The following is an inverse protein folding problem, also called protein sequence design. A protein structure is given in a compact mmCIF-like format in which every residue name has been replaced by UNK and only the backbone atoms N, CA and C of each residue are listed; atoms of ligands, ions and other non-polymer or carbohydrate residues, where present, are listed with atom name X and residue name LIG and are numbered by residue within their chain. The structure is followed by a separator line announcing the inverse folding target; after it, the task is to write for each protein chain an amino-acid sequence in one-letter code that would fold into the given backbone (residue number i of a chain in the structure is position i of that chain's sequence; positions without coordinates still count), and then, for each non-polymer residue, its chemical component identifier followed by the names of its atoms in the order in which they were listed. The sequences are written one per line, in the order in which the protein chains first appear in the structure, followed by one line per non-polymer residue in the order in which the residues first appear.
data_IF_452805814839
#
_entry.id   IF_452805814839
#
_cell.length_a   1.000
_cell.length_b   1.000
_cell.length_c   1.000
_cell.angle_alpha   90.00
_cell.angle_beta   90.00
_cell.angle_gamma   90.00
#
_symmetry.space_group_name_H-M   'P 1'
#
loop_
_entity.id
_entity.type
_entity.pdbx_description
1 polymer ?
#
# COMPACT_ATOMS: atom_id res chain seq x y z
N UNK A 1 12.79 9.63 16.12
CA UNK A 1 11.92 9.98 14.83
C UNK A 1 10.70 8.55 14.38
N UNK A 2 9.93 9.04 14.52
CA UNK A 2 8.29 7.93 13.63
C UNK A 2 8.91 8.22 12.52
N UNK A 3 8.55 6.53 12.47
CA UNK A 3 8.59 6.58 10.77
C UNK A 3 7.60 6.81 9.93
N UNK A 4 7.89 7.22 8.11
CA UNK A 4 6.77 7.27 7.71
C UNK A 4 5.92 6.70 7.70
N UNK A 5 5.78 5.23 7.85
CA UNK A 5 5.24 3.87 7.53
C UNK A 5 4.63 3.71 9.27
N UNK A 6 4.83 4.24 9.85
CA UNK A 6 4.07 4.36 11.54
C UNK A 6 3.34 5.74 11.26
N UNK A 7 3.53 6.58 10.92
CA UNK A 7 2.61 8.14 10.30
C UNK A 7 1.55 7.51 9.60
N UNK A 8 2.19 6.87 8.28
CA UNK A 8 0.75 6.59 7.37
C UNK A 8 0.41 5.47 7.72
N UNK A 9 0.57 4.59 8.56
CA UNK A 9 -0.52 2.96 9.80
C UNK A 9 -1.36 4.08 10.30
N UNK A 10 -1.13 5.13 11.59
CA UNK A 10 -2.25 5.69 12.49
C UNK A 10 -3.07 6.54 11.34
N UNK A 11 -2.62 7.23 10.11
CA UNK A 11 -2.98 8.12 9.39
C UNK A 11 -4.60 7.22 8.58
N UNK A 12 -3.80 6.16 8.21
CA UNK A 12 -5.07 4.78 7.43
C UNK A 12 -6.14 4.44 9.06
N UNK A 13 -5.47 4.40 10.05
CA UNK A 13 -6.42 3.51 11.39
C UNK A 13 -7.31 4.82 11.65
N UNK A 14 -7.11 6.05 11.25
CA UNK A 14 -8.33 7.43 11.66
C UNK A 14 -8.95 7.49 10.50
N UNK A 15 -8.79 6.97 9.01
CA UNK A 15 -9.49 7.19 8.18
C UNK A 15 -10.40 6.19 7.67
N UNK A 16 -10.01 4.86 8.13
CA UNK A 16 -10.81 3.42 8.40
C UNK A 16 -12.11 3.84 9.62
N UNK A 17 -11.70 3.65 10.74
CA UNK A 17 -12.21 4.33 11.86
C UNK A 17 -13.24 5.40 11.60
N UNK A 18 -13.22 6.88 10.55
CA UNK A 18 -13.67 8.02 10.51
C UNK A 18 -14.83 7.52 9.53
N UNK A 19 -14.60 6.27 8.40
CA UNK A 19 -15.38 5.73 7.64
C UNK A 19 -16.13 4.63 7.62
N UNK A 20 -16.21 3.79 8.77
CA UNK A 20 -16.67 2.84 9.04
C UNK A 20 -16.82 1.65 8.18
N UNK A 21 -17.14 0.47 9.17
CA UNK A 21 -16.76 -0.79 8.24
C UNK A 21 -17.27 -1.25 6.95
N UNK A 22 -18.06 -0.84 6.42
CA UNK A 22 -19.33 -0.76 5.26
C UNK A 22 -18.61 0.12 4.26
N UNK A 23 -18.14 0.87 4.32
CA UNK A 23 -17.85 2.14 3.39
C UNK A 23 -16.66 1.59 1.96
N UNK A 24 -17.13 2.42 0.90
CA UNK A 24 -16.53 1.85 -0.02
C UNK A 24 -14.47 2.58 0.02
N UNK A 25 -13.78 1.33 -0.55
CA UNK A 25 -12.78 1.92 -1.28
C UNK A 25 -12.99 2.20 -2.57
N UNK A 26 -11.22 2.31 -3.10
CA UNK A 26 -11.15 2.31 -4.86
C UNK A 26 -10.50 1.04 -4.72
N UNK A 27 -10.13 -0.09 -4.01
CA UNK A 27 -9.75 -1.43 -4.36
C UNK A 27 -11.30 -1.95 -4.75
N UNK A 28 -11.31 -2.09 -6.27
CA UNK A 28 -12.80 -2.91 -6.50
C UNK A 28 -14.10 -4.07 -5.74
N UNK A 29 -14.75 -3.92 -5.24
CA UNK A 29 -15.40 -4.65 -4.83
C UNK A 29 -15.29 -5.30 -2.74
N UNK A 30 -13.94 -4.11 -2.58
CA UNK A 30 -13.61 -4.20 -1.06
C UNK A 30 -14.24 -3.02 -0.55
N UNK A 31 -14.88 -3.20 0.83
CA UNK A 31 -15.39 -2.22 2.08
C UNK A 31 -14.24 -1.88 2.56
N UNK A 32 -14.01 -1.01 3.42
CA UNK A 32 -12.74 -0.73 4.29
C UNK A 32 -12.49 -1.81 5.53
N UNK A 33 -13.64 -2.89 5.54
CA UNK A 33 -13.52 -4.18 6.41
C UNK A 33 -12.71 -4.63 5.81
N UNK A 34 -12.86 -5.10 4.30
CA UNK A 34 -11.60 -6.08 3.57
C UNK A 34 -10.51 -5.42 3.47
N UNK A 35 -10.69 -4.32 3.64
CA UNK A 35 -9.00 -3.42 3.01
C UNK A 35 -8.43 -3.59 4.47
N UNK A 36 -8.86 -3.38 5.83
CA UNK A 36 -8.60 -3.63 7.05
C UNK A 36 -7.79 -5.11 7.14
N UNK A 37 -8.67 -5.69 6.67
CA UNK A 37 -8.85 -7.29 6.93
C UNK A 37 -7.10 -8.06 6.04
N UNK A 38 -7.02 -7.11 5.28
CA UNK A 38 -6.10 -7.46 4.19
C UNK A 38 -4.31 -6.99 4.94
N UNK A 39 -4.75 -5.71 5.31
CA UNK A 39 -3.52 -5.08 6.00
C UNK A 39 -2.88 -5.97 7.18
N UNK A 40 -4.37 -6.62 7.89
CA UNK A 40 -3.81 -7.18 9.08
C UNK A 40 -3.02 -8.43 8.63
N UNK A 41 -3.42 -9.34 7.87
CA UNK A 41 -3.21 -10.73 7.52
C UNK A 41 -1.90 -10.32 6.52
N UNK A 42 -1.64 -9.18 5.88
CA UNK A 42 -0.22 -8.95 5.30
C UNK A 42 0.78 -9.42 6.04
N UNK A 43 0.94 -8.47 7.62
CA UNK A 43 1.72 -7.83 8.73
C UNK A 43 1.53 -9.48 9.38
N UNK A 44 0.79 -10.23 9.77
CA UNK A 44 1.02 -11.16 10.98
C UNK A 44 0.82 -12.60 10.14
N UNK A 45 -0.05 -13.04 9.25
CA UNK A 45 0.46 -14.16 8.50
C UNK A 45 1.40 -14.26 7.37
N UNK A 46 2.68 -13.95 7.67
CA UNK A 46 3.51 -14.01 6.41
C UNK A 46 3.00 -15.74 5.51
N UNK A 47 2.91 -16.58 6.71
CA UNK A 47 2.32 -18.32 5.85
C UNK A 47 1.21 -17.60 4.44
N UNK A 48 0.19 -17.06 4.83
CA UNK A 48 -0.96 -16.50 3.83
C UNK A 48 -0.36 -15.43 2.84
N UNK A 49 -0.19 -14.57 3.47
CA UNK A 49 1.07 -13.55 2.43
C UNK A 49 1.42 -14.11 1.10
N UNK A 50 1.80 -15.17 1.00
CA UNK A 50 2.55 -15.94 0.08
C UNK A 50 1.81 -16.40 -0.93
N UNK A 51 0.24 -15.99 -0.49
CA UNK A 51 -0.45 -16.02 -1.53
C UNK A 51 -0.50 -15.15 -2.67
N UNK A 52 -0.04 -13.73 -2.35
CA UNK A 52 -0.22 -12.93 -2.89
C UNK A 52 1.03 -12.72 -4.61
N UNK A 53 2.21 -14.22 -4.39
CA UNK A 53 3.30 -14.01 -5.11
C UNK A 53 3.00 -15.72 -5.97
N UNK A 54 2.83 -16.39 -5.31
CA UNK A 54 2.44 -17.77 -5.16
C UNK A 54 0.71 -18.30 -5.78
N UNK A 55 0.36 -18.48 -6.62
CA UNK A 55 -0.96 -18.45 -6.93
C UNK A 55 -1.50 -20.00 -6.33
N UNK A 56 -0.75 -21.05 -6.07
CA UNK A 56 -1.17 -22.40 -5.50
C UNK A 56 -1.73 -21.87 -3.78
N UNK A 57 -1.06 -20.72 -3.19
CA UNK A 57 -1.51 -20.51 -1.95
C UNK A 57 -2.25 -19.39 -1.62
N UNK A 58 -3.05 -19.01 -3.16
CA UNK A 58 -4.44 -18.02 -3.27
C UNK A 58 -5.73 -18.14 -2.70
N UNK A 59 -6.05 -19.66 -2.55
CA UNK A 59 -7.29 -20.39 -1.55
C UNK A 59 -6.98 -19.92 0.10
N UNK A 60 -5.64 -20.26 0.02
CA UNK A 60 -5.02 -20.05 1.44
C UNK A 60 -5.53 -18.61 2.05
N UNK A 61 -4.84 -17.70 1.13
CA UNK A 61 -5.13 -16.20 1.80
C UNK A 61 -6.33 -15.76 1.95
N UNK A 62 -7.54 -16.16 0.47
CA UNK A 62 -8.80 -15.60 0.76
C UNK A 62 -9.35 -16.30 1.92
N UNK A 63 -8.98 -17.39 2.58
CA UNK A 63 -10.12 -18.03 3.62
C UNK A 63 -9.35 -17.19 4.70
N UNK A 64 -8.18 -16.80 5.24
CA UNK A 64 -7.45 -15.83 6.17
C UNK A 64 -8.23 -15.00 6.10
N UNK A 65 -8.16 -14.21 4.82
CA UNK A 65 -8.61 -12.78 4.80
C UNK A 65 -10.04 -12.94 5.36
N UNK A 66 -10.99 -13.49 4.72
CA UNK A 66 -12.47 -13.75 5.25
C UNK A 66 -12.39 -14.20 6.93
N UNK A 67 -11.72 -14.91 7.31
CA UNK A 67 -10.92 -15.23 8.86
C UNK A 67 -11.25 -13.91 9.65
N UNK A 68 -10.31 -13.24 8.60
CA UNK A 68 -10.17 -11.88 9.43
C UNK A 68 -11.11 -10.60 8.92
N UNK A 69 -11.93 -10.98 8.14
CA UNK A 69 -12.51 -9.79 7.96
C UNK A 69 -14.41 -10.27 8.46
N UNK A 70 -13.73 -11.20 9.31
CA UNK A 70 -15.45 -12.07 10.31
C UNK A 70 -15.32 -11.22 11.60
N UNK A 71 -13.94 -11.12 11.92
CA UNK A 71 -13.74 -9.62 13.20
C UNK A 71 -14.17 -8.94 13.78
N UNK A 72 -14.31 -8.78 14.90
CA UNK A 72 -14.97 -6.84 15.32
C UNK A 72 -13.69 -5.79 14.33
N UNK A 73 -14.34 -5.13 14.05
CA UNK A 73 -13.77 -4.00 13.20
C UNK A 73 -13.19 -3.41 14.01
N UNK A 74 -13.23 -2.93 15.04
CA UNK A 74 -12.45 -2.16 16.05
C UNK A 74 -10.99 -3.03 16.68
N UNK A 75 -10.95 -4.53 16.39
CA UNK A 75 -10.21 -5.16 16.68
C UNK A 75 -9.49 -4.91 15.54
N UNK A 76 -9.80 -5.44 14.18
CA UNK A 76 -8.95 -5.07 13.18
C UNK A 76 -7.79 -3.87 13.17
N UNK A 77 -9.06 -2.07 13.80
CA UNK A 77 -8.43 -0.70 13.59
C UNK A 77 -7.10 -1.42 14.94
N UNK A 78 -7.35 -2.23 16.01
CA UNK A 78 -6.31 -1.69 16.95
C UNK A 78 -5.08 -2.79 16.24
N UNK A 79 -5.52 -3.86 15.81
CA UNK A 79 -4.25 -4.77 15.14
C UNK A 79 -3.15 -3.37 14.29
N UNK A 80 -4.32 -2.80 13.61
CA UNK A 80 -3.34 -2.04 12.55
C UNK A 80 -2.45 -1.63 13.12
N UNK A 81 -3.29 -0.35 14.59
CA UNK A 81 -2.81 0.70 14.66
C UNK A 81 -1.39 0.33 15.92
N UNK A 82 -1.41 -1.22 16.21
CA UNK A 82 0.14 -1.54 17.47
C UNK A 82 0.81 -2.17 16.29
N UNK A 83 0.59 -2.63 14.97
CA UNK A 83 1.32 -3.30 14.35
C UNK A 83 2.12 -4.93 14.49
N UNK A 84 2.60 -5.31 13.64
CA UNK A 84 2.86 -7.01 13.69
C UNK A 84 3.60 -7.14 15.50
N UNK A 85 3.72 -7.96 16.16
CA UNK A 85 3.46 -9.03 17.17
C UNK A 85 5.46 -9.33 17.09
N UNK A 86 6.30 -8.53 18.32
CA UNK A 86 7.46 -8.16 18.33
C UNK A 86 8.60 -9.03 17.68
N UNK A 87 7.91 -10.68 17.39
CA UNK A 87 8.62 -11.35 17.35
C UNK A 87 8.73 -11.56 15.31
N UNK A 88 7.62 -10.69 14.81
CA UNK A 88 7.13 -10.90 13.17
C UNK A 88 8.74 -11.13 12.28
N UNK A 89 8.38 -11.32 11.24
CA UNK A 89 9.57 -10.96 10.64
C UNK A 89 9.66 -9.58 10.20
N UNK A 90 8.50 -9.26 9.84
CA UNK A 90 7.94 -7.50 9.91
C UNK A 90 7.84 -6.88 11.16
N UNK A 91 8.88 -7.44 12.09
CA UNK A 91 9.11 -6.67 13.06
C UNK A 91 10.44 -6.35 13.07
N UNK A 92 11.40 -6.48 11.85
CA UNK A 92 12.71 -6.22 11.49
C UNK A 92 12.81 -4.91 11.09
N UNK A 93 12.49 -3.40 11.55
CA UNK A 93 12.53 -2.57 10.72
C UNK A 93 13.05 -2.04 9.86
N UNK A 94 13.69 -2.62 8.90
CA UNK A 94 14.30 -2.39 7.74
C UNK A 94 13.77 -2.80 6.21
N UNK A 95 12.86 -4.08 6.69
CA UNK A 95 11.89 -4.81 5.80
C UNK A 95 10.69 -4.42 6.11
N UNK A 96 10.51 -3.41 7.13
CA UNK A 96 9.28 -2.97 7.52
C UNK A 96 9.14 -2.24 6.95
N UNK A 97 9.86 -0.90 7.22
CA UNK A 97 9.50 0.50 7.01
C UNK A 97 9.56 0.69 5.18
N UNK A 98 10.23 -0.05 4.39
CA UNK A 98 9.73 0.16 3.03
C UNK A 98 8.49 -0.25 1.99
N UNK A 99 8.34 -1.08 2.74
CA UNK A 99 6.86 -1.97 1.53
C UNK A 99 5.82 -1.26 2.70
N UNK A 100 5.40 -0.63 3.64
CA UNK A 100 4.67 -0.68 4.30
C UNK A 100 4.59 1.08 4.53
N UNK A 101 5.57 1.62 4.27
CA UNK A 101 5.39 3.01 3.66
C UNK A 101 4.28 3.26 2.95
N UNK A 102 4.73 2.73 1.56
CA UNK A 102 4.28 2.50 0.32
C UNK A 102 2.73 2.06 0.42
N UNK A 103 2.31 0.85 1.08
CA UNK A 103 1.39 -0.06 1.53
C UNK A 103 0.05 1.12 1.96
N UNK A 104 0.63 1.89 3.52
CA UNK A 104 -0.75 2.47 3.87
C UNK A 104 -0.66 3.93 3.36
N UNK A 105 0.02 4.19 2.45
CA UNK A 105 0.10 6.09 1.38
C UNK A 105 -1.08 5.33 0.90
N UNK A 106 -0.74 4.52 -0.25
CA UNK A 106 -1.84 3.70 -1.04
C UNK A 106 -3.27 3.83 -0.30
N UNK A 107 -2.94 2.97 -0.04
CA UNK A 107 -4.31 2.47 1.04
C UNK A 107 -4.91 3.42 1.92
N UNK A 108 -4.53 4.44 2.50
CA UNK A 108 -4.86 6.08 2.52
C UNK A 108 -5.31 6.55 1.88
N UNK A 109 -5.16 6.45 0.72
CA UNK A 109 -5.57 7.07 -0.44
C UNK A 109 -7.00 6.57 -1.31
N UNK A 110 -6.52 4.97 -1.20
CA UNK A 110 -8.07 4.10 -1.50
C UNK A 110 -8.75 4.55 -0.65
N UNK A 111 -8.91 4.68 0.60
CA UNK A 111 -10.12 5.37 1.73
C UNK A 111 -10.53 6.87 1.11
N UNK A 112 -9.54 7.53 0.98
CA UNK A 112 -9.71 8.99 1.28
C UNK A 112 -10.71 9.53 0.11
N UNK A 113 -9.72 9.05 -1.19
CA UNK A 113 -10.69 9.20 -2.61
C UNK A 113 -11.56 8.39 -3.10
N UNK A 114 -12.54 7.58 -2.36
CA UNK A 114 -13.51 6.80 -2.03
C UNK A 114 -14.58 7.47 -1.62
N UNK A 115 -14.20 8.53 -0.60
CA UNK A 115 -15.26 9.83 -0.51
C UNK A 115 -16.04 10.49 -1.17
N UNK A 116 -16.90 10.85 -0.67
CA UNK A 116 -17.43 12.30 -1.40
C UNK A 116 -16.65 13.33 -0.92
N UNK A 117 -16.34 14.16 -1.69
CA UNK A 117 -15.67 15.65 -1.91
C UNK A 117 -13.69 15.87 -1.34
N UNK A 118 -13.51 14.19 -1.80
CA UNK A 118 -12.26 14.40 -1.80
C UNK A 118 -11.46 15.57 -2.36
N UNK A 119 -9.76 15.44 -1.53
CA UNK A 119 -9.48 16.83 -2.17
C UNK A 119 -8.24 15.70 -2.73
N UNK A 120 -7.12 16.03 -3.30
CA UNK A 120 -5.64 15.73 -3.44
C UNK A 120 -5.02 16.53 -1.83
N UNK A 121 -4.04 15.40 -1.53
CA UNK A 121 -3.45 15.90 -0.45
C UNK A 121 -1.43 16.27 -0.87
N UNK A 122 -1.33 17.09 -1.00
CA UNK A 122 0.14 17.18 -1.37
C UNK A 122 1.13 16.52 0.07
N UNK A 123 1.50 15.31 -0.16
CA UNK A 123 2.87 15.11 0.80
C UNK A 123 3.80 15.37 0.84
N UNK A 124 4.33 15.96 2.15
CA UNK A 124 5.89 16.27 2.56
C UNK A 124 6.73 16.37 2.21
N UNK A 125 7.71 17.04 1.71
CA UNK A 125 8.78 16.80 0.44
C UNK A 125 9.64 15.43 1.10
N UNK A 126 9.55 15.14 2.21
CA UNK A 126 10.02 14.11 2.67
C UNK A 126 10.05 12.98 2.74
N UNK A 127 8.40 12.90 2.61
CA UNK A 127 7.43 11.62 2.31
C UNK A 127 7.56 11.63 0.95
N UNK A 128 7.69 12.41 0.27
CA UNK A 128 7.69 12.66 -1.72
C UNK A 128 8.72 11.87 -2.11
N UNK A 129 9.84 12.48 -1.14
CA UNK A 129 10.87 12.07 -1.65
C UNK A 129 11.37 10.24 -1.54
N UNK A 130 10.87 9.97 -0.61
CA UNK A 130 10.96 8.27 0.10
C UNK A 130 9.50 7.35 -0.58
N UNK A 131 8.48 8.05 -1.24
CA UNK A 131 7.86 7.24 -2.21
C UNK A 131 8.70 7.04 -3.52
N UNK A 132 9.22 8.17 -3.77
CA UNK A 132 9.96 8.39 -5.19
C UNK A 132 11.42 7.30 -4.89
N UNK A 133 11.94 7.47 -4.19
CA UNK A 133 13.12 6.13 -4.10
C UNK A 133 12.85 4.71 -3.83
N UNK A 134 11.55 4.83 -3.45
CA UNK A 134 10.94 3.12 -3.53
C UNK A 134 10.69 2.71 -4.62
N UNK A 135 9.55 3.72 -5.21
CA UNK A 135 9.08 3.70 -6.95
C UNK A 135 10.37 3.14 -7.80
N UNK A 136 11.63 4.06 -7.99
CA UNK A 136 12.71 3.51 -8.52
C UNK A 136 13.39 2.27 -8.30
N UNK A 137 13.56 1.86 -7.33
CA UNK A 137 13.44 0.27 -6.68
C UNK A 137 12.83 -0.60 -7.66
N UNK A 138 11.54 -0.14 -7.09
CA UNK A 138 10.60 -1.20 -7.86
C UNK A 138 9.67 -1.05 -9.37
N UNK A 139 10.26 0.13 -9.71
CA UNK A 139 10.01 0.47 -11.18
C UNK A 139 10.54 -0.87 -12.07
N UNK A 140 11.21 -1.42 -12.06
CA UNK A 140 11.53 -2.63 -12.88
C UNK A 140 11.08 -3.82 -13.02
N UNK A 141 10.84 -3.96 -11.38
CA UNK A 141 9.68 -5.18 -11.30
C UNK A 141 8.20 -4.82 -11.37
N UNK A 142 7.54 -3.64 -11.41
CA UNK A 142 6.42 -3.77 -11.57
C UNK A 142 6.25 -3.59 -13.42
N UNK A 143 7.27 -2.17 -13.81
CA UNK A 143 7.17 -2.33 -14.95
C UNK A 143 7.60 -3.29 -16.35
N UNK A 144 7.98 -4.68 -15.56
CA UNK A 144 8.63 -5.68 -16.52
C UNK A 144 7.74 -6.37 -17.56
N UNK A 145 6.18 -6.39 -17.01
CA UNK A 145 5.03 -6.78 -18.13
C UNK A 145 4.83 -5.34 -19.68
N UNK A 146 5.56 -4.73 -19.49
CA UNK A 146 5.10 -2.85 -19.98
C UNK A 146 5.32 -3.59 -21.59
N UNK A 147 4.05 -3.19 -22.46
CA UNK A 147 4.44 -3.51 -23.81
C UNK A 147 5.42 -2.88 -24.69
N UNK A 148 5.79 -1.98 -23.96
CA UNK A 148 6.19 -1.14 -24.78
C UNK A 148 7.66 -0.29 -23.60
N UNK A 149 8.34 0.31 -24.38
CA UNK A 149 9.59 1.22 -23.11
C UNK A 149 8.82 1.92 -22.15
N UNK A 150 9.40 2.16 -20.68
CA UNK A 150 8.49 3.19 -19.77
C UNK A 150 9.22 3.61 -18.77
N UNK A 151 9.43 5.25 -18.89
CA UNK A 151 9.68 5.89 -17.70
C UNK A 151 8.89 6.56 -17.08
N UNK A 152 9.02 6.51 -15.86
CA UNK A 152 8.40 7.48 -15.00
C UNK A 152 9.52 8.62 -14.65
N UNK A 153 8.40 10.08 -14.38
CA UNK A 153 9.27 10.85 -14.46
C UNK A 153 8.39 11.98 -13.70
N UNK A 154 9.70 12.56 -12.66
CA UNK A 154 8.84 13.86 -11.24
C UNK A 154 9.02 15.18 -12.22
N UNK A 155 7.48 16.20 -11.93
CA UNK A 155 7.97 17.36 -12.65
C UNK A 155 8.97 18.24 -12.81
N UNK A 156 10.01 17.40 -11.37
CA UNK A 156 11.72 18.20 -11.38
C UNK A 156 12.48 17.61 -12.00
N UNK A 157 12.22 16.81 -13.19
CA UNK A 157 13.31 16.15 -14.03
C UNK A 157 13.90 14.80 -13.44
N UNK A 158 13.83 14.23 -12.58
CA UNK A 158 14.04 13.10 -12.02
C UNK A 158 13.28 11.81 -12.91
N UNK A 159 13.85 10.95 -13.65
CA UNK A 159 13.36 9.92 -14.14
C UNK A 159 13.77 8.58 -13.47
N UNK A 160 13.03 7.38 -13.80
CA UNK A 160 12.89 6.24 -13.57
C UNK A 160 12.42 4.96 -14.88
N UNK A 161 13.82 4.58 -14.87
CA UNK A 161 13.34 3.60 -16.22
C UNK A 161 12.63 2.39 -15.61
N UNK A 162 11.51 2.19 -15.99
CA UNK A 162 10.39 0.76 -15.85
C UNK A 162 10.58 -0.36 -16.40
N UNK A 163 10.65 -0.07 -17.66
CA UNK A 163 10.76 -0.62 -18.72
C UNK A 163 11.56 -0.19 -19.97
N UNK A 164 12.52 -1.06 -20.61
CA UNK A 164 13.87 -0.60 -21.65
C UNK A 164 12.81 -1.37 -22.90
N UNK A 165 12.65 -0.85 -24.10
CA UNK A 165 11.73 -1.09 -25.19
C UNK A 165 11.53 0.10 -25.81
N UNK A 166 10.81 -0.11 -27.75
CA UNK A 166 10.86 1.07 -28.35
C UNK A 166 9.16 0.70 -28.41
N UNK A 167 8.16 1.16 -29.08
CA UNK A 167 8.37 3.01 -28.48
C UNK A 167 8.67 2.87 -26.80
N UNK A 168 8.73 4.58 -26.31
CA UNK A 168 8.90 4.42 -25.33
C UNK A 168 7.95 5.48 -25.57
N UNK A 169 6.70 5.37 -23.57
CA UNK A 169 6.10 5.88 -23.25
C UNK A 169 6.83 6.57 -21.58
N UNK A 170 6.71 8.31 -21.24
CA UNK A 170 7.09 8.31 -20.62
C UNK A 170 5.61 9.08 -19.52
N UNK A 171 5.52 8.44 -18.20
CA UNK A 171 4.43 9.06 -17.35
C UNK A 171 5.23 9.75 -16.48
N UNK A 172 4.64 11.26 -16.66
CA UNK A 172 5.34 12.49 -15.57
C UNK A 172 4.10 12.52 -14.55
N UNK A 173 4.15 12.86 -13.24
CA UNK A 173 3.77 12.69 -12.04
C UNK A 173 4.32 13.22 -10.64
N UNK A 174 3.75 13.38 -9.90
CA UNK A 174 4.08 13.56 -8.35
C UNK A 174 4.12 12.49 -8.14
N UNK A 175 5.50 12.05 -6.80
CA UNK A 175 5.56 10.63 -6.70
C UNK A 175 5.00 9.82 -5.94
N UNK A 176 3.60 11.25 -5.53
CA UNK A 176 1.99 10.37 -4.49
C UNK A 176 1.29 10.03 -5.55
N UNK A 177 1.61 10.64 -6.94
CA UNK A 177 0.60 10.09 -7.92
C UNK A 177 1.04 9.22 -8.73
N UNK A 178 2.21 8.68 -8.57
CA UNK A 178 3.15 7.82 -9.52
C UNK A 178 3.35 6.30 -8.50
N UNK A 179 2.75 5.99 -7.35
CA UNK A 179 2.84 5.17 -6.76
C UNK A 179 1.55 4.31 -6.82
#
# INVERSE_FOLDING_TARGET
MSTHARRERLLLADLLEGAGPDAPTLCEGWTTRDLAAHLVVRERRADAAGGLVIPALAARLERVQKEFAAKPYDELLRLIRTGPPRFSPYALKQVDEAANTVEFYVHAEDVRRARPGWTPREPDPVLADALWTRLERMARVLGRKSPVGLVLRRPDGRTAVAHRGAPVVTVTGEPGELV
#
